data_IF_170277539259
#
_entry.id   IF_170277539259
#
_cell.length_a   1.000
_cell.length_b   1.000
_cell.length_c   1.000
_cell.angle_alpha   90.00
_cell.angle_beta   90.00
_cell.angle_gamma   90.00
#
_symmetry.space_group_name_H-M   'P 1'
#
loop_
_entity.id
_entity.type
_entity.pdbx_description
1 polymer ?
#
# COMPACT_ATOMS: atom_id res chain seq x y z
N UNK A 1 7.82 11.71 -10.25
CA UNK A 1 6.58 11.18 -10.71
C UNK A 1 5.57 12.40 -11.23
N UNK A 2 5.81 13.45 -11.07
CA UNK A 2 4.66 14.41 -11.26
C UNK A 2 4.28 14.53 -13.08
N UNK A 3 5.43 14.42 -13.80
CA UNK A 3 4.67 13.82 -14.91
C UNK A 3 3.89 12.79 -15.57
N UNK A 4 4.44 11.65 -14.79
CA UNK A 4 3.90 10.44 -15.25
C UNK A 4 2.18 10.47 -14.95
N UNK A 5 2.25 11.27 -13.61
CA UNK A 5 0.82 11.79 -12.91
C UNK A 5 -0.07 12.70 -13.83
N UNK A 6 0.27 13.60 -14.61
CA UNK A 6 -0.23 14.11 -15.02
C UNK A 6 -0.63 14.28 -16.53
N UNK A 7 0.20 12.84 -16.76
CA UNK A 7 -0.10 12.16 -18.35
C UNK A 7 -1.24 11.43 -17.87
N UNK A 8 -1.48 10.66 -16.42
CA UNK A 8 -2.64 10.15 -16.00
C UNK A 8 -4.14 10.75 -16.61
N UNK A 9 -3.49 11.86 -15.48
CA UNK A 9 -4.45 13.11 -15.59
C UNK A 9 -5.07 13.81 -16.70
N UNK A 10 -4.08 13.78 -17.40
CA UNK A 10 -4.39 13.98 -18.74
C UNK A 10 -5.52 13.21 -19.69
N UNK A 11 -4.96 11.83 -19.45
CA UNK A 11 -5.52 10.82 -20.45
C UNK A 11 -6.95 10.48 -20.49
N UNK A 12 -7.71 10.27 -21.34
CA UNK A 12 -9.14 9.30 -21.50
C UNK A 12 -8.77 8.11 -20.91
N UNK A 13 -7.61 7.52 -21.56
CA UNK A 13 -7.56 5.87 -20.97
C UNK A 13 -7.87 5.70 -19.66
N UNK A 14 -8.04 4.34 -19.29
CA UNK A 14 -7.98 4.39 -18.06
C UNK A 14 -6.75 3.55 -17.47
N UNK A 15 -5.70 3.94 -16.54
CA UNK A 15 -5.03 2.67 -16.01
C UNK A 15 -5.34 1.76 -14.74
N UNK A 16 -4.86 0.64 -14.85
CA UNK A 16 -4.90 -0.52 -14.15
C UNK A 16 -3.87 -0.31 -13.17
N UNK A 17 -3.66 -0.42 -11.77
CA UNK A 17 -2.77 -0.84 -10.63
C UNK A 17 -3.29 -1.64 -9.56
N UNK A 18 -3.89 -2.52 -10.15
CA UNK A 18 -4.07 -3.40 -9.02
C UNK A 18 -2.73 -4.44 -7.81
N UNK A 19 -3.24 -4.24 -6.64
CA UNK A 19 -1.92 -4.66 -5.76
C UNK A 19 -2.02 -6.30 -6.45
N UNK A 20 -0.92 -6.77 -6.40
CA UNK A 20 -0.49 -8.48 -6.78
C UNK A 20 0.88 -9.25 -6.46
N UNK A 21 0.62 -9.16 -4.72
CA UNK A 21 1.59 -10.03 -4.34
C UNK A 21 1.66 -11.30 -4.54
N UNK A 22 0.76 -12.11 -4.16
CA UNK A 22 0.98 -13.45 -3.96
C UNK A 22 0.77 -13.52 -5.58
N UNK A 23 0.50 -13.39 -6.43
CA UNK A 23 0.45 -14.04 -7.91
C UNK A 23 1.73 -14.30 -8.25
N UNK A 24 2.65 -12.88 -8.17
CA UNK A 24 4.20 -13.11 -8.27
C UNK A 24 4.66 -14.28 -7.58
N UNK A 25 4.59 -14.37 -6.44
CA UNK A 25 4.90 -15.38 -5.72
C UNK A 25 4.67 -16.77 -6.41
N UNK A 26 3.70 -16.94 -6.65
CA UNK A 26 2.94 -18.59 -7.20
C UNK A 26 3.53 -18.31 -8.71
N UNK A 27 3.96 -17.50 -9.18
CA UNK A 27 4.08 -18.04 -10.85
C UNK A 27 5.57 -18.08 -10.58
N UNK A 28 6.58 -17.89 -10.13
CA UNK A 28 8.03 -18.28 -9.63
C UNK A 28 8.03 -19.58 -8.74
N UNK A 29 7.01 -19.69 -8.50
CA UNK A 29 6.92 -21.60 -7.51
C UNK A 29 7.40 -21.31 -6.45
N UNK A 30 7.25 -20.27 -5.68
CA UNK A 30 8.04 -20.01 -4.33
C UNK A 30 7.05 -19.31 -3.39
N UNK A 31 7.42 -20.02 -2.36
CA UNK A 31 6.77 -20.05 -0.92
C UNK A 31 6.64 -18.46 -0.58
N UNK A 32 5.63 -18.15 0.31
CA UNK A 32 5.64 -16.60 1.01
C UNK A 32 6.49 -16.12 1.23
N UNK A 33 7.04 -17.10 2.74
CA UNK A 33 7.93 -16.87 3.20
C UNK A 33 9.71 -16.51 2.76
N UNK A 34 9.76 -17.61 1.47
CA UNK A 34 11.00 -17.36 0.70
C UNK A 34 10.58 -15.82 0.40
N UNK A 35 9.92 -15.25 -0.18
CA UNK A 35 9.59 -14.44 -0.87
C UNK A 35 9.91 -13.19 -0.17
N UNK A 36 8.94 -12.99 1.09
CA UNK A 36 9.59 -12.19 1.96
C UNK A 36 11.15 -12.04 3.05
N UNK A 37 11.22 -13.31 2.87
CA UNK A 37 12.66 -12.77 3.13
C UNK A 37 14.10 -12.37 2.36
N UNK A 38 13.75 -12.84 0.92
CA UNK A 38 15.12 -12.55 0.13
C UNK A 38 14.53 -11.96 -0.97
N UNK A 39 15.41 -10.32 -0.60
CA UNK A 39 15.63 -9.74 -1.59
C UNK A 39 15.49 -10.13 -3.44
N UNK A 40 16.39 -11.22 -3.58
CA UNK A 40 16.06 -11.57 -5.40
C UNK A 40 14.51 -12.02 -5.68
N UNK A 41 14.24 -13.37 -4.62
CA UNK A 41 13.32 -13.92 -4.75
C UNK A 41 11.69 -12.85 -5.15
N UNK A 42 12.11 -11.98 -3.85
CA UNK A 42 10.74 -10.76 -4.21
C UNK A 42 10.89 -10.03 -5.12
N UNK A 43 12.26 -9.78 -5.59
CA UNK A 43 12.31 -9.31 -7.35
C UNK A 43 11.50 -9.76 -8.27
N UNK A 44 11.93 -11.28 -8.46
CA UNK A 44 11.51 -12.24 -9.16
C UNK A 44 10.32 -12.09 -9.18
N UNK A 45 9.45 -12.14 -8.25
CA UNK A 45 7.83 -12.50 -7.97
C UNK A 45 7.56 -10.94 -8.67
N UNK A 46 8.07 -9.86 -8.63
CA UNK A 46 7.51 -8.56 -9.04
C UNK A 46 7.51 -8.41 -10.64
N UNK A 47 8.79 -9.02 -11.01
CA UNK A 47 9.18 -9.33 -12.31
C UNK A 47 8.19 -9.88 -13.20
N UNK A 48 8.00 -10.93 -12.14
CA UNK A 48 6.91 -12.07 -13.48
C UNK A 48 5.51 -11.62 -13.45
N UNK A 49 5.00 -10.57 -12.68
CA UNK A 49 3.88 -9.83 -12.75
C UNK A 49 3.82 -8.87 -13.63
N UNK A 50 5.16 -8.02 -13.97
CA UNK A 50 5.12 -6.99 -14.44
C UNK A 50 5.38 -7.73 -15.92
N UNK A 51 5.36 -9.23 -16.24
CA UNK A 51 5.98 -9.70 -17.73
C UNK A 51 4.76 -10.80 -17.73
N UNK A 52 3.84 -10.75 -17.08
CA UNK A 52 2.87 -11.52 -17.17
C UNK A 52 1.29 -10.64 -17.61
N UNK A 53 0.93 -9.70 -16.75
CA UNK A 53 0.42 -8.76 -17.00
C UNK A 53 0.07 -7.35 -17.62
N UNK A 54 -0.25 -6.97 -18.29
CA UNK A 54 -0.74 -5.36 -18.41
C UNK A 54 -0.36 -3.83 -17.51
N UNK A 55 -0.12 -4.31 -15.92
CA UNK A 55 0.53 -3.53 -15.12
C UNK A 55 0.99 -2.22 -15.48
N UNK A 56 0.89 -1.02 -15.69
CA UNK A 56 0.96 0.61 -15.68
C UNK A 56 2.15 1.03 -14.57
N UNK A 57 2.16 0.40 -13.58
CA UNK A 57 3.14 0.20 -12.82
C UNK A 57 3.00 -0.87 -11.87
N UNK A 58 4.44 -1.62 -10.89
CA UNK A 58 4.60 -1.95 -10.35
C UNK A 58 4.10 -1.85 -8.86
N UNK A 59 3.85 -2.53 -7.87
CA UNK A 59 4.09 -2.51 -6.08
C UNK A 59 5.01 -3.98 -6.07
N UNK A 60 6.32 -3.34 -4.97
CA UNK A 60 7.01 -3.77 -4.24
C UNK A 60 6.06 -4.81 -3.16
N UNK A 61 6.10 -6.05 -2.94
CA UNK A 61 5.38 -6.83 -1.74
C UNK A 61 5.42 -6.03 -0.40
N UNK A 62 4.57 -5.92 -0.15
CA UNK A 62 4.24 -5.34 1.04
C UNK A 62 4.10 -6.49 2.35
N UNK A 63 4.77 -6.29 3.14
CA UNK A 63 4.58 -6.98 4.72
C UNK A 63 4.74 -6.15 6.03
N UNK A 64 4.41 -6.03 6.23
CA UNK A 64 3.32 -4.94 7.91
C UNK A 64 3.78 -5.06 8.79
N UNK A 65 5.03 -6.12 8.99
CA UNK A 65 5.85 -6.83 9.67
C UNK A 65 7.54 -6.48 9.80
N UNK A 66 7.57 -5.96 8.62
CA UNK A 66 9.56 -5.71 8.38
C UNK A 66 9.82 -4.90 9.50
N UNK A 67 9.08 -3.80 9.12
CA UNK A 67 9.43 -2.45 10.40
C UNK A 67 9.28 -2.90 11.47
N UNK A 68 8.48 -3.40 11.78
CA UNK A 68 8.16 -4.07 13.64
C UNK A 68 8.79 -4.64 14.14
N UNK A 69 9.77 -5.77 12.98
CA UNK A 69 11.11 -6.67 13.14
C UNK A 69 11.93 -5.75 13.46
N UNK A 70 12.50 -4.51 12.60
CA UNK A 70 13.37 -4.05 12.98
C UNK A 70 13.68 -2.97 14.17
N UNK A 71 12.27 -2.97 14.39
CA UNK A 71 12.48 -2.38 16.19
C UNK A 71 12.30 -4.14 16.70
N UNK A 72 12.39 -4.25 16.90
CA UNK A 72 13.12 -6.10 17.47
C UNK A 72 11.82 -6.80 18.17
N UNK A 73 9.90 -6.40 17.63
CA UNK A 73 9.14 -6.98 17.50
C UNK A 73 9.79 -8.59 17.17
N UNK A 74 9.07 -9.58 17.59
CA UNK A 74 9.06 -11.24 17.90
C UNK A 74 7.95 -11.36 16.46
N UNK A 75 8.39 -12.40 15.43
CA UNK A 75 7.66 -12.31 14.59
C UNK A 75 7.55 -13.78 14.19
N UNK A 76 6.11 -13.84 13.68
CA UNK A 76 5.64 -15.60 13.25
C UNK A 76 5.88 -16.09 11.96
N UNK A 77 6.50 -16.63 11.00
CA UNK A 77 6.55 -17.05 9.74
C UNK A 77 5.88 -18.05 9.17
N UNK A 78 5.03 -18.34 8.91
CA UNK A 78 4.46 -19.37 8.28
C UNK A 78 4.98 -19.75 6.78
N UNK A 79 5.21 -20.54 6.80
CA UNK A 79 5.55 -20.76 4.78
C UNK A 79 4.54 -19.92 3.90
N UNK A 80 3.37 -20.24 3.84
CA UNK A 80 2.69 -19.71 2.73
C UNK A 80 1.70 -18.82 3.13
N UNK A 81 2.15 -17.96 4.01
CA UNK A 81 0.68 -16.53 5.10
C UNK A 81 2.08 -15.80 5.09
N UNK A 82 1.15 -14.62 4.81
CA UNK A 82 2.16 -13.42 4.92
C UNK A 82 2.60 -12.95 6.71
N UNK A 83 3.90 -13.02 7.24
CA UNK A 83 4.12 -12.82 8.52
C UNK A 83 3.05 -12.09 9.24
N UNK A 84 2.93 -12.44 10.96
CA UNK A 84 2.22 -12.20 11.88
C UNK A 84 3.62 -11.63 12.96
N UNK A 85 2.72 -10.47 13.67
CA UNK A 85 3.70 -9.93 14.88
C UNK A 85 3.07 -10.94 16.45
N UNK A 86 4.26 -11.25 17.46
CA UNK A 86 3.73 -12.10 18.71
C UNK A 86 3.71 -11.42 19.43
N UNK A 87 2.87 -10.94 20.67
CA UNK A 87 2.75 -10.38 21.26
C UNK A 87 2.91 -8.48 21.24
N UNK A 88 3.36 -8.01 22.19
CA UNK A 88 3.89 -6.60 22.34
C UNK A 88 5.14 -6.46 22.54
N UNK A 89 5.94 -5.20 21.96
CA UNK A 89 7.70 -4.93 22.05
C UNK A 89 7.43 -3.79 23.44
N UNK A 90 6.04 -2.95 23.36
CA UNK A 90 5.86 -2.08 24.44
C UNK A 90 4.75 -1.89 24.70
N UNK A 91 4.56 -1.28 25.83
CA UNK A 91 3.19 -0.90 26.48
C UNK A 91 2.49 -0.18 27.56
N UNK A 92 3.92 0.71 27.97
CA UNK A 92 3.92 2.25 28.88
C UNK A 92 4.96 2.68 28.61
N UNK A 93 4.97 4.20 29.28
CA UNK A 93 5.25 5.67 29.16
C UNK A 93 6.94 5.08 28.95
N UNK A 94 7.50 3.99 29.91
CA UNK A 94 8.60 4.23 29.66
C UNK A 94 9.36 3.17 28.79
N UNK A 95 8.93 1.68 28.45
CA UNK A 95 9.56 1.17 27.37
C UNK A 95 9.04 2.03 25.97
N UNK A 96 8.12 2.76 26.13
CA UNK A 96 8.26 3.60 24.85
C UNK A 96 9.11 4.56 24.91
N UNK A 97 9.74 5.60 25.85
CA UNK A 97 10.35 6.60 25.98
C UNK A 97 12.09 5.72 26.17
N UNK A 98 12.65 4.47 26.40
CA UNK A 98 12.94 3.64 26.02
C UNK A 98 13.33 2.79 24.79
N UNK A 99 12.48 2.41 24.01
CA UNK A 99 12.80 2.03 22.52
C UNK A 99 13.29 2.95 21.61
N UNK A 100 14.54 2.64 21.30
CA UNK A 100 15.48 3.08 20.55
C UNK A 100 15.00 3.15 18.19
N UNK A 101 14.95 3.84 17.79
CA UNK A 101 14.80 3.96 16.58
C UNK A 101 15.84 2.99 15.89
N UNK A 102 15.99 2.26 15.30
CA UNK A 102 16.83 1.09 15.01
C UNK A 102 17.31 1.65 13.07
N UNK A 103 18.77 1.14 13.09
CA UNK A 103 19.07 1.07 11.59
C UNK A 103 18.45 0.54 10.65
N UNK A 104 18.46 0.70 9.51
CA UNK A 104 18.03 0.03 8.34
C UNK A 104 18.87 -0.93 7.75
N UNK A 105 19.60 -1.77 8.87
CA UNK A 105 21.22 -2.94 8.64
C UNK A 105 19.83 -3.58 9.79
N UNK A 106 18.57 -3.79 10.11
CA UNK A 106 18.18 -4.34 11.26
C UNK A 106 16.97 -5.30 9.95
N UNK A 107 16.77 -6.44 10.88
CA UNK A 107 15.93 -7.58 10.82
C UNK A 107 15.72 -8.21 9.09
N UNK A 108 14.77 -7.83 7.99
CA UNK A 108 14.77 -8.18 6.65
C UNK A 108 14.23 -6.15 5.80
N UNK A 109 14.35 -5.42 6.34
CA UNK A 109 14.95 -4.49 5.69
C UNK A 109 16.06 -4.78 4.78
N UNK A 110 17.40 -5.16 4.96
CA UNK A 110 18.45 -4.98 3.47
C UNK A 110 17.71 -5.65 2.55
N UNK A 111 16.81 -6.85 2.83
CA UNK A 111 16.46 -7.67 1.73
C UNK A 111 14.89 -6.95 1.01
N UNK A 112 14.56 -6.22 1.54
CA UNK A 112 13.13 -5.03 1.12
C UNK A 112 14.38 -4.19 0.25
N UNK A 113 15.01 -3.57 0.64
CA UNK A 113 16.13 -2.64 0.04
C UNK A 113 16.44 -3.05 -1.24
N UNK A 114 17.15 -3.99 -1.25
CA UNK A 114 17.61 -5.19 -2.38
C UNK A 114 16.34 -5.32 -3.33
N UNK A 115 15.64 -5.37 -2.99
CA UNK A 115 14.23 -5.78 -3.89
C UNK A 115 13.87 -4.84 -4.53
N UNK A 116 13.76 -4.19 -3.93
CA UNK A 116 13.74 -2.43 -4.41
C UNK A 116 14.62 -1.59 -5.78
N UNK A 117 15.42 -1.96 -5.21
CA UNK A 117 17.30 -1.73 -6.02
C UNK A 117 16.45 -2.88 -7.36
N UNK A 118 16.92 -3.85 -7.33
CA UNK A 118 16.73 -4.69 -8.22
C UNK A 118 15.45 -4.57 -9.43
N UNK A 119 14.12 -4.36 -8.57
CA UNK A 119 13.40 -4.06 -9.63
C UNK A 119 13.22 -1.98 -10.20
N UNK A 120 13.94 -1.74 -9.74
CA UNK A 120 14.00 -0.12 -9.91
C UNK A 120 15.18 -0.44 -11.08
N UNK A 121 16.33 -1.56 -11.48
CA UNK A 121 17.70 -1.64 -12.27
C UNK A 121 17.24 -1.74 -13.38
N UNK A 122 15.82 -3.44 -13.52
CA UNK A 122 15.84 -4.23 -14.34
C UNK A 122 14.56 -4.07 -15.07
N UNK A 123 13.09 -3.15 -14.07
CA UNK A 123 11.97 -2.73 -14.56
C UNK A 123 11.72 -1.16 -15.15
N UNK A 124 12.34 -1.08 -16.82
CA UNK A 124 12.23 0.13 -17.26
C UNK A 124 11.75 0.85 -18.03
N UNK A 125 10.32 0.06 -18.06
CA UNK A 125 8.84 0.69 -18.92
C UNK A 125 8.09 1.27 -18.37
N UNK A 126 8.07 0.69 -17.17
CA UNK A 126 7.27 1.58 -15.84
C UNK A 126 7.77 1.64 -14.39
N UNK A 127 6.82 2.85 -14.03
CA UNK A 127 7.17 3.24 -12.58
C UNK A 127 6.73 1.86 -11.65
N UNK A 128 7.58 1.87 -10.44
CA UNK A 128 8.14 1.12 -9.52
C UNK A 128 7.86 1.67 -7.98
N UNK A 129 6.31 1.18 -7.43
CA UNK A 129 6.24 1.96 -6.23
C UNK A 129 6.66 0.63 -5.27
N UNK A 130 7.40 1.42 -4.33
CA UNK A 130 7.88 0.38 -3.19
C UNK A 130 6.99 0.69 -1.99
N UNK A 131 6.64 -0.62 -0.84
CA UNK A 131 5.67 -0.34 0.12
C UNK A 131 6.17 -0.92 1.20
N UNK A 132 5.28 0.07 2.48
CA UNK A 132 5.96 0.21 3.70
C UNK A 132 4.95 0.70 4.29
N UNK A 133 4.58 0.04 5.95
CA UNK A 133 3.58 0.14 6.67
C UNK A 133 3.88 1.70 6.85
N UNK A 134 2.28 2.57 7.48
CA UNK A 134 1.97 3.86 7.96
C UNK A 134 2.36 3.64 9.45
N UNK A 135 2.70 5.25 10.32
CA UNK A 135 3.12 5.50 11.27
C UNK A 135 1.99 4.88 12.12
N UNK A 136 0.71 4.84 12.12
CA UNK A 136 -0.05 4.22 13.28
C UNK A 136 -0.06 2.93 13.08
N UNK A 137 -0.40 2.57 12.42
CA UNK A 137 -0.06 0.56 11.97
C UNK A 137 0.64 0.56 12.56
N UNK A 138 2.05 1.36 12.19
CA UNK A 138 3.73 0.48 13.15
C UNK A 138 3.37 0.69 14.58
N UNK A 139 2.80 1.61 15.17
CA UNK A 139 2.31 1.89 16.84
C UNK A 139 2.05 0.66 17.45
N UNK A 140 0.42 0.39 16.45
CA UNK A 140 0.35 -0.33 17.39
C UNK A 140 0.28 -1.73 17.09
N UNK A 141 1.60 -2.09 15.80
CA UNK A 141 2.35 -3.34 15.84
C UNK A 141 3.07 -3.36 16.79
N UNK A 142 3.80 -2.32 16.86
CA UNK A 142 4.51 -2.47 18.36
C UNK A 142 3.61 -2.71 19.68
N UNK A 143 2.31 -1.80 20.20
CA UNK A 143 2.19 -1.43 21.44
C UNK A 143 1.28 -2.10 21.13
N UNK A 144 0.52 -3.29 20.20
CA UNK A 144 -0.85 -4.48 20.47
C UNK A 144 -2.06 -3.69 20.06
N UNK A 145 -2.79 -3.74 19.09
CA UNK A 145 -3.68 -3.31 17.81
C UNK A 145 -4.83 -2.83 19.10
N UNK A 146 -5.56 -3.51 19.85
CA UNK A 146 -6.54 -2.98 20.85
C UNK A 146 -5.96 -2.34 21.88
N UNK A 147 -4.76 -2.80 22.66
CA UNK A 147 -4.75 -1.38 23.80
C UNK A 147 -4.18 -0.12 23.22
N UNK A 148 -3.72 -0.10 21.89
CA UNK A 148 -3.35 0.92 21.58
C UNK A 148 -4.45 1.90 20.81
N UNK A 149 -5.56 1.44 20.72
CA UNK A 149 -6.69 2.37 20.46
C UNK A 149 -7.88 2.67 21.75
N UNK A 150 -7.27 2.31 22.92
CA UNK A 150 -7.55 2.43 24.10
C UNK A 150 -6.72 3.71 24.64
N UNK A 151 -5.32 3.37 24.12
CA UNK A 151 -4.19 4.33 24.70
C UNK A 151 -4.10 5.85 24.22
N UNK A 152 -4.67 6.05 23.21
CA UNK A 152 -5.27 7.12 22.51
C UNK A 152 -5.39 8.06 23.22
N UNK A 153 -6.69 7.48 24.16
CA UNK A 153 -7.29 8.22 24.85
C UNK A 153 -6.72 8.24 26.34
N UNK A 154 -6.02 7.43 27.00
CA UNK A 154 -6.03 7.37 28.01
C UNK A 154 -4.75 7.85 28.68
N UNK A 155 -3.80 7.88 27.58
CA UNK A 155 -2.17 8.80 27.42
C UNK A 155 -1.66 9.15 26.01
N UNK A 156 -2.14 9.89 25.75
CA UNK A 156 -2.16 10.34 24.29
C UNK A 156 -0.48 11.16 24.20
N UNK A 157 -0.20 11.00 25.31
CA UNK A 157 1.21 11.54 24.89
C UNK A 157 1.91 10.81 25.13
N UNK A 158 1.92 9.60 25.56
CA UNK A 158 2.95 8.72 25.24
C UNK A 158 3.09 7.75 23.74
N UNK A 159 1.48 7.94 22.77
CA UNK A 159 1.10 7.42 21.94
C UNK A 159 2.03 8.31 21.33
N UNK A 160 1.87 9.85 20.86
CA UNK A 160 2.42 10.75 20.13
C UNK A 160 3.93 10.34 20.24
N UNK A 161 4.68 9.76 21.59
CA UNK A 161 6.29 9.89 21.62
C UNK A 161 6.11 8.62 20.75
N UNK A 162 5.24 7.34 20.95
CA UNK A 162 5.86 6.28 20.00
C UNK A 162 5.40 6.19 18.79
N UNK A 163 4.35 7.20 18.29
CA UNK A 163 4.29 7.64 16.71
C UNK A 163 5.34 8.50 16.18
N UNK A 164 5.73 9.42 17.02
CA UNK A 164 7.62 9.95 16.49
C UNK A 164 8.53 9.13 16.24
N UNK A 165 8.50 8.58 16.96
CA UNK A 165 9.74 7.30 16.79
C UNK A 165 9.41 6.31 15.56
N UNK A 166 8.25 5.97 15.53
CA UNK A 166 7.47 5.38 14.05
C UNK A 166 7.88 6.28 13.01
N UNK A 167 7.87 7.75 12.78
CA UNK A 167 7.80 8.20 11.84
C UNK A 167 9.06 8.56 11.62
N UNK A 168 10.37 8.97 12.65
CA UNK A 168 11.58 8.76 12.11
C UNK A 168 11.91 8.12 11.35
N UNK A 169 11.64 6.69 11.95
CA UNK A 169 11.88 5.79 11.36
C UNK A 169 11.38 5.57 9.51
N UNK A 170 10.24 5.43 9.54
CA UNK A 170 9.62 5.46 8.18
C UNK A 170 10.00 6.63 7.20
N UNK A 171 10.83 7.72 8.09
CA UNK A 171 11.19 9.00 7.11
C UNK A 171 12.45 8.35 6.74
N UNK A 172 13.11 7.63 7.26
CA UNK A 172 14.64 7.26 6.94
C UNK A 172 14.76 6.14 6.21
N UNK A 173 13.51 5.09 6.16
CA UNK A 173 13.30 4.10 5.41
C UNK A 173 12.61 4.65 3.99
N UNK A 174 11.46 5.34 3.67
CA UNK A 174 11.44 6.15 2.55
C UNK A 174 12.27 6.80 1.78
N UNK A 175 12.95 7.37 2.65
CA UNK A 175 14.35 8.52 1.82
C UNK A 175 15.51 7.05 1.74
N UNK A 176 15.85 5.98 2.16
CA UNK A 176 16.42 4.50 1.55
C UNK A 176 15.77 4.11 0.31
N UNK A 177 14.49 4.18 0.14
CA UNK A 177 13.26 3.49 -0.86
C UNK A 177 13.74 4.01 -1.82
N UNK A 178 13.72 6.11 -2.03
CA UNK A 178 13.92 6.56 -3.00
C UNK A 178 15.62 6.16 -3.73
N UNK A 179 16.09 6.15 -2.58
CA UNK A 179 17.30 6.23 -3.46
C UNK A 179 17.88 5.08 -3.95
N UNK A 180 16.96 3.92 -3.54
CA UNK A 180 16.97 2.58 -4.86
C UNK A 180 16.74 2.91 -6.34
N UNK A 181 16.17 3.98 -6.41
CA UNK A 181 15.53 4.70 -7.75
C UNK A 181 13.99 4.07 -7.97
N UNK A 182 13.50 3.71 -6.91
CA UNK A 182 11.82 3.58 -7.24
C UNK A 182 11.11 5.09 -7.13
N UNK A 183 9.92 5.10 -7.68
CA UNK A 183 9.65 6.62 -7.97
C UNK A 183 8.41 6.42 -7.30
N UNK A 184 7.93 5.61 -6.36
CA UNK A 184 7.51 6.15 -5.38
C UNK A 184 6.92 5.18 -4.22
N UNK A 185 6.08 5.10 -3.02
CA UNK A 185 6.09 4.71 -1.96
C UNK A 185 4.77 4.14 -1.48
N UNK A 186 3.90 2.85 -1.66
CA UNK A 186 2.79 3.22 -0.91
C UNK A 186 2.96 2.85 0.83
N UNK A 187 2.39 3.72 0.93
CA UNK A 187 2.51 3.41 2.51
C UNK A 187 0.68 2.72 3.06
N UNK A 188 1.04 2.12 3.75
CA UNK A 188 0.00 0.92 4.30
C UNK A 188 -0.83 1.85 5.56
N UNK A 189 -1.69 2.36 5.52
CA UNK A 189 -2.28 2.45 6.80
C UNK A 189 -2.98 1.91 7.57
N UNK A 190 -4.11 0.80 7.32
CA UNK A 190 -5.29 0.43 7.63
C UNK A 190 -6.24 0.21 9.08
N UNK A 191 -4.85 0.93 9.88
CA UNK A 191 -5.31 0.80 11.50
C UNK A 191 -6.31 2.15 11.90
N UNK A 192 -5.89 2.91 10.81
CA UNK A 192 -6.18 4.20 10.77
C UNK A 192 -7.44 4.79 10.38
N UNK A 193 -8.09 3.52 9.26
CA UNK A 193 -9.56 3.55 9.00
C UNK A 193 -10.02 2.88 10.24
N UNK A 194 -9.32 2.47 11.40
CA UNK A 194 -10.22 2.39 12.73
C UNK A 194 -10.79 3.41 13.54
N UNK A 195 -10.33 4.40 13.08
CA UNK A 195 -10.42 5.86 13.91
C UNK A 195 -11.52 6.32 13.24
N UNK A 196 -11.87 7.33 14.38
CA UNK A 196 -12.86 8.67 13.65
C UNK A 196 -11.51 9.30 12.92
N UNK A 197 -12.71 10.40 12.29
CA UNK A 197 -12.15 10.92 11.29
C UNK A 197 -10.48 12.13 11.97
N UNK A 198 -11.33 12.95 12.96
CA UNK A 198 -10.69 13.56 14.01
C UNK A 198 -9.39 12.48 14.74
N UNK A 199 -9.40 12.19 15.25
CA UNK A 199 -8.65 10.98 15.90
C UNK A 199 -7.15 10.59 14.69
N UNK A 200 -7.90 10.24 13.22
CA UNK A 200 -7.15 9.74 12.15
C UNK A 200 -6.16 10.51 12.00
N UNK A 201 -6.84 12.11 11.83
CA UNK A 201 -5.92 13.36 11.68
C UNK A 201 -5.33 13.52 12.38
N UNK A 202 -5.11 13.35 13.94
CA UNK A 202 -4.10 13.71 14.95
C UNK A 202 -3.03 12.45 14.75
N UNK A 203 -3.69 10.94 14.78
CA UNK A 203 -2.71 10.03 15.72
C UNK A 203 -2.31 9.53 13.80
N UNK A 204 -2.58 10.02 13.14
CA UNK A 204 -1.78 8.65 11.86
C UNK A 204 -1.73 10.26 10.46
N UNK A 205 -2.41 10.68 9.94
CA UNK A 205 -2.95 12.06 9.19
C UNK A 205 -1.13 13.12 9.53
N UNK A 206 -1.56 13.27 10.33
CA UNK A 206 -0.12 14.01 11.06
C UNK A 206 1.41 13.50 10.80
N UNK A 207 1.54 12.84 10.90
CA UNK A 207 2.79 11.57 10.56
C UNK A 207 2.85 11.20 9.05
N UNK A 208 1.99 11.00 8.69
CA UNK A 208 2.01 10.48 7.26
C UNK A 208 2.49 11.93 6.36
N UNK A 209 1.59 13.31 6.82
CA UNK A 209 2.29 14.37 6.19
C UNK A 209 3.56 14.66 6.42
N UNK A 210 4.06 14.42 7.81
CA UNK A 210 5.74 14.20 7.99
C UNK A 210 6.35 13.68 6.56
N UNK A 211 5.55 12.43 6.38
CA UNK A 211 6.43 11.95 5.35
C UNK A 211 6.88 12.14 4.03
N UNK A 212 5.42 12.36 3.88
CA UNK A 212 5.17 13.19 2.70
C UNK A 212 6.21 13.99 2.64
N UNK A 213 6.04 15.49 3.42
CA UNK A 213 6.94 16.63 2.94
C UNK A 213 8.44 16.07 2.63
N UNK A 214 9.04 14.75 3.29
CA UNK A 214 10.13 14.96 3.32
C UNK A 214 10.68 13.91 2.22
N UNK A 215 9.91 13.18 1.58
CA UNK A 215 10.27 12.28 0.39
C UNK A 215 9.40 12.81 -0.88
N UNK A 216 7.83 12.98 -1.06
CA UNK A 216 7.50 13.56 -2.19
C UNK A 216 8.00 14.35 -3.26
N UNK A 217 8.19 14.49 -4.15
CA UNK A 217 8.96 15.41 -5.13
C UNK A 217 8.20 14.67 -6.15
N UNK A 218 8.90 15.66 -7.36
CA UNK A 218 8.72 15.64 -8.36
C UNK A 218 9.12 14.22 -9.42
N UNK A 219 10.60 13.40 -8.58
CA UNK A 219 10.39 12.45 -8.81
C UNK A 219 9.88 11.02 -8.35
N UNK A 220 9.24 11.57 -6.97
CA UNK A 220 9.08 10.54 -5.92
C UNK A 220 7.98 10.51 -5.75
N UNK A 221 6.49 9.89 -5.67
CA UNK A 221 5.15 10.19 -4.94
C UNK A 221 5.01 9.24 -4.19
N UNK A 222 4.30 10.09 -3.34
CA UNK A 222 3.41 9.03 -2.26
C UNK A 222 1.72 8.91 -2.53
N UNK A 223 1.93 7.03 -2.22
CA UNK A 223 0.47 7.05 -2.44
C UNK A 223 -0.28 6.43 -0.80
N UNK A 224 -1.04 6.80 -0.25
CA UNK A 224 -1.24 6.54 0.90
C UNK A 224 -2.74 5.38 0.84
N UNK A 225 -2.87 4.07 1.21
CA UNK A 225 -3.53 3.49 1.18
C UNK A 225 -3.92 2.67 2.57
N UNK A 226 -5.39 2.91 2.12
CA UNK A 226 -6.53 2.40 3.94
C UNK A 226 -7.31 2.01 3.24
N UNK A 227 -7.49 0.21 3.57
CA UNK A 227 -8.61 -0.38 3.43
C UNK A 227 -9.75 -0.50 4.86
N UNK A 228 -9.45 -0.15 5.91
CA UNK A 228 -9.76 -0.19 7.20
C UNK A 228 -11.42 1.36 6.54
N UNK A 229 -10.80 2.57 6.17
CA UNK A 229 -12.00 3.49 5.62
C UNK A 229 -12.64 2.96 5.03
N UNK A 230 -13.71 2.79 5.72
CA UNK A 230 -15.26 2.40 4.71
C UNK A 230 -16.11 4.00 4.67
N UNK A 231 -15.06 5.31 4.51
CA UNK A 231 -15.97 6.99 4.37
C UNK A 231 -15.87 7.87 4.99
N UNK A 232 -15.49 7.15 6.12
CA UNK A 232 -15.94 7.57 7.27
C UNK A 232 -14.14 9.01 7.45
N UNK A 233 -13.65 7.89 6.96
CA UNK A 233 -11.82 8.78 7.00
C UNK A 233 -11.19 9.50 6.15
N UNK A 234 -11.94 9.81 5.14
CA UNK A 234 -12.06 10.50 3.76
C UNK A 234 -10.86 11.80 3.62
N UNK A 235 -11.66 12.40 3.92
CA UNK A 235 -10.74 13.74 4.74
C UNK A 235 -9.38 13.24 5.37
N UNK A 236 -9.28 12.83 6.28
CA UNK A 236 -8.05 12.32 7.00
C UNK A 236 -6.94 12.01 5.97
N UNK A 237 -7.54 10.94 5.14
CA UNK A 237 -6.60 10.46 3.97
C UNK A 237 -5.98 11.96 3.12
N UNK A 238 -7.40 12.68 2.57
CA UNK A 238 -6.91 13.80 1.97
C UNK A 238 -5.90 14.64 2.10
N UNK A 239 -6.06 15.10 3.30
CA UNK A 239 -5.25 15.95 4.11
C UNK A 239 -3.67 15.80 4.67
N UNK A 240 -3.31 14.22 4.15
CA UNK A 240 -1.82 13.19 3.96
C UNK A 240 -1.05 14.46 3.09
N UNK A 241 -1.96 14.49 2.40
CA UNK A 241 -0.76 15.46 1.10
C UNK A 241 -0.35 14.55 -0.10
N UNK A 242 -0.21 13.48 0.37
CA UNK A 242 -0.43 12.41 -0.67
C UNK A 242 -0.92 12.68 -2.26
N UNK A 243 0.21 12.37 -2.95
CA UNK A 243 -0.49 12.65 -4.51
C UNK A 243 -1.48 11.33 -5.50
N UNK A 244 -1.79 10.23 -4.56
CA UNK A 244 -2.64 9.09 -4.77
C UNK A 244 -2.99 8.79 -3.41
N UNK A 245 -4.44 8.61 -3.74
CA UNK A 245 -5.20 7.80 -2.59
C UNK A 245 -5.61 6.64 -2.89
N UNK A 246 -5.49 5.33 -2.40
CA UNK A 246 -5.50 4.18 -2.33
C UNK A 246 -6.73 4.05 -1.47
N UNK A 247 -8.07 3.46 -1.77
CA UNK A 247 -8.93 2.70 -0.76
C UNK A 247 -9.84 1.23 -1.01
N UNK A 248 -9.91 0.46 0.12
CA UNK A 248 -11.02 -0.46 0.58
C UNK A 248 -11.67 -0.84 -0.23
N UNK A 249 -12.20 -2.01 -0.27
CA UNK A 249 -13.39 -2.55 -1.02
C UNK A 249 -14.73 -2.17 -0.45
N UNK A 250 -14.54 -1.56 0.68
CA UNK A 250 -15.81 -1.71 1.20
C UNK A 250 -16.32 0.02 1.23
N UNK A 251 -15.63 1.02 0.41
CA UNK A 251 -16.43 1.88 0.59
C UNK A 251 -16.86 1.90 -0.90
N UNK A 252 -17.69 3.43 -1.23
CA UNK A 252 -18.28 3.65 -2.33
C UNK A 252 -17.53 4.43 -2.63
N UNK A 253 -16.80 4.20 -4.02
CA UNK A 253 -15.94 4.63 -4.92
C UNK A 253 -16.22 6.03 -5.38
N UNK A 254 -17.20 5.97 -5.87
CA UNK A 254 -18.14 7.39 -6.51
C UNK A 254 -18.13 8.52 -5.50
N UNK A 255 -18.46 8.23 -4.53
CA UNK A 255 -18.90 8.96 -3.33
C UNK A 255 -17.40 9.52 -3.02
N UNK A 256 -16.49 9.40 -2.96
CA UNK A 256 -15.04 9.16 -2.71
C UNK A 256 -14.50 9.89 -3.63
N UNK A 257 -14.74 9.96 -5.22
CA UNK A 257 -14.29 10.67 -6.16
C UNK A 257 -14.84 11.70 -6.60
N UNK A 258 -15.92 12.11 -5.25
CA UNK A 258 -16.69 13.46 -5.31
C UNK A 258 -15.66 13.94 -4.61
N UNK A 259 -15.50 13.32 -3.33
CA UNK A 259 -14.62 14.34 -1.93
C UNK A 259 -13.22 14.37 -2.64
N UNK A 260 -12.80 13.61 -3.53
CA UNK A 260 -11.28 13.68 -3.39
C UNK A 260 -10.81 15.11 -4.65
N UNK A 261 -10.03 15.76 -4.27
CA UNK A 261 -9.51 16.89 -5.36
C UNK A 261 -8.53 15.94 -6.43
N UNK A 262 -9.53 16.93 -7.84
CA UNK A 262 -9.02 16.08 -9.20
C UNK A 262 -7.82 16.19 -9.64
N UNK A 263 -6.61 16.98 -9.01
CA UNK A 263 -5.29 16.66 -8.97
C UNK A 263 -4.54 15.72 -8.38
N UNK A 264 -5.03 14.53 -7.51
CA UNK A 264 -4.20 13.96 -6.89
C UNK A 264 -5.17 12.45 -7.46
N UNK A 265 -4.39 11.59 -7.65
CA UNK A 265 -4.60 10.21 -8.43
C UNK A 265 -5.69 9.48 -6.95
N UNK A 266 -7.00 8.60 -7.40
CA UNK A 266 -8.00 7.86 -6.38
C UNK A 266 -7.75 6.67 -7.25
N UNK A 267 -7.95 5.46 -6.43
CA UNK A 267 -7.32 4.07 -6.67
C UNK A 267 -8.18 3.36 -5.85
N UNK A 268 -9.01 2.33 -6.68
CA UNK A 268 -9.57 1.32 -6.12
C UNK A 268 -10.76 0.72 -6.86
N UNK A 269 -11.68 -0.24 -6.29
CA UNK A 269 -11.34 -0.79 -5.42
C UNK A 269 -11.88 -2.45 -5.92
N UNK A 270 -12.06 -2.51 -6.86
CA UNK A 270 -12.68 -4.17 -6.50
C UNK A 270 -12.45 -5.19 -5.46
N UNK A 271 -13.40 -6.10 -5.07
CA UNK A 271 -13.10 -6.75 -4.03
C UNK A 271 -11.93 -8.11 -3.97
N UNK A 272 -10.99 -8.24 -3.81
CA UNK A 272 -9.93 -8.92 -4.08
C UNK A 272 -9.89 -10.57 -3.27
N UNK A 273 -11.10 -10.68 -2.53
CA UNK A 273 -11.13 -12.00 -1.60
C UNK A 273 -13.13 -12.22 -3.31
N UNK A 274 -14.02 -11.36 -2.86
CA UNK A 274 -14.78 -12.14 -3.28
C UNK A 274 -15.13 -11.91 -4.75
N UNK A 275 -14.53 -10.65 -5.26
CA UNK A 275 -14.31 -10.79 -7.19
C UNK A 275 -13.26 -11.10 -7.21
N UNK A 276 -11.77 -11.22 -7.28
CA UNK A 276 -10.90 -11.68 -7.63
C UNK A 276 -10.92 -13.27 -7.75
N UNK A 277 -10.90 -13.83 -6.29
CA UNK A 277 -11.01 -15.21 -5.97
C UNK A 277 -11.76 -16.32 -6.05
N UNK A 278 -13.10 -15.75 -5.40
CA UNK A 278 -14.05 -16.32 -5.68
C UNK A 278 -15.12 -16.29 -7.07
N UNK A 279 -15.15 -15.61 -7.40
CA UNK A 279 -16.13 -15.09 -9.09
C UNK A 279 -15.36 -15.92 -9.97
N UNK A 280 -16.11 -15.99 -11.14
CA UNK A 280 -15.81 -16.76 -11.98
C UNK A 280 -15.28 -15.20 -12.90
N UNK A 281 -14.33 -15.66 -13.96
CA UNK A 281 -13.87 -14.47 -14.49
C UNK A 281 -14.94 -13.75 -15.90
N UNK A 282 -16.15 -14.11 -15.82
CA UNK A 282 -17.31 -13.70 -16.45
C UNK A 282 -17.58 -12.16 -15.41
N UNK A 283 -17.95 -12.52 -13.98
CA UNK A 283 -18.07 -11.68 -12.77
C UNK A 283 -17.18 -10.60 -12.64
N UNK A 284 -15.89 -11.48 -12.95
CA UNK A 284 -14.87 -10.13 -12.80
C UNK A 284 -14.59 -9.12 -14.07
N UNK A 285 -14.57 -9.64 -14.96
CA UNK A 285 -14.98 -8.71 -16.10
C UNK A 285 -16.21 -7.29 -15.40
N UNK A 286 -17.50 -8.08 -15.68
CA UNK A 286 -18.89 -7.29 -15.36
C UNK A 286 -17.99 -6.41 -14.44
N UNK A 287 -18.01 -6.53 -13.32
CA UNK A 287 -17.57 -5.77 -12.23
C UNK A 287 -16.60 -4.29 -12.29
N UNK A 288 -15.46 -4.99 -13.24
CA UNK A 288 -14.60 -4.50 -13.78
C UNK A 288 -14.68 -3.38 -14.54
N UNK A 289 -15.94 -3.70 -15.56
CA UNK A 289 -16.36 -2.81 -16.73
C UNK A 289 -17.14 -1.69 -16.02
N UNK A 290 -18.41 -2.25 -14.93
CA UNK A 290 -19.28 -1.18 -14.36
C UNK A 290 -18.32 -0.42 -13.66
N UNK A 291 -17.38 -0.84 -12.77
CA UNK A 291 -16.54 0.65 -12.14
C UNK A 291 -16.23 1.62 -13.43
N UNK A 292 -15.54 0.92 -14.31
CA UNK A 292 -14.69 1.68 -15.29
C UNK A 292 -16.30 2.78 -15.92
N UNK A 293 -17.13 2.40 -16.52
CA UNK A 293 -18.55 3.40 -16.80
C UNK A 293 -18.71 4.12 -15.94
N UNK A 294 -18.86 3.39 -14.86
CA UNK A 294 -19.57 4.40 -13.31
C UNK A 294 -18.52 5.74 -12.78
N UNK A 295 -16.95 5.22 -13.05
CA UNK A 295 -15.87 6.62 -12.91
C UNK A 295 -15.61 7.34 -14.38
N UNK A 296 -16.02 7.25 -15.41
CA UNK A 296 -15.92 7.90 -16.47
C UNK A 296 -15.75 9.28 -16.79
N UNK A 297 -16.52 9.92 -15.98
CA UNK A 297 -16.08 11.72 -15.38
C UNK A 297 -15.00 11.57 -14.96
N UNK A 298 -14.26 10.71 -13.98
CA UNK A 298 -12.97 10.94 -12.96
C UNK A 298 -12.02 10.86 -13.98
N UNK A 299 -11.02 12.05 -14.45
CA UNK A 299 -9.99 11.61 -14.92
C UNK A 299 -8.58 10.99 -14.14
N UNK A 300 -8.91 11.54 -12.46
CA UNK A 300 -8.52 10.89 -11.64
C UNK A 300 -7.96 10.10 -11.05
N UNK A 301 -9.02 8.71 -11.61
CA UNK A 301 -9.42 7.25 -11.29
C UNK A 301 -8.33 6.59 -11.89
N UNK A 302 -7.77 5.78 -10.97
CA UNK A 302 -6.79 5.12 -11.32
C UNK A 302 -7.72 3.44 -10.69
N UNK A 303 -7.99 2.33 -11.99
CA UNK A 303 -9.10 1.01 -11.37
C UNK A 303 -8.05 0.28 -10.70
N UNK A 304 -8.38 -0.32 -9.60
CA UNK A 304 -7.47 -1.21 -8.45
C UNK A 304 -8.14 -2.16 -7.72
N UNK A 305 -7.48 -3.12 -7.67
CA UNK A 305 -7.98 -3.85 -6.30
C UNK A 305 -8.20 -3.55 -4.80
N UNK A 306 -9.74 -3.79 -4.19
CA UNK A 306 -9.36 -3.08 -2.90
C UNK A 306 -8.47 -3.24 -1.82
N UNK A 307 -7.49 -3.97 -2.15
CA UNK A 307 -6.53 -4.33 -1.38
C UNK A 307 -5.40 -5.44 -1.81
N UNK A 308 -4.49 -5.87 -1.22
CA UNK A 308 -3.45 -6.76 -1.91
C UNK A 308 -4.41 -7.87 -2.40
N UNK A 309 -4.43 -8.99 -3.63
CA UNK A 309 -5.18 -9.97 -4.03
C UNK A 309 -4.55 -11.01 -3.60
N UNK A 310 -5.19 -11.89 -2.46
CA UNK A 310 -5.12 -13.20 -1.54
C UNK A 310 -4.21 -14.24 -2.64
N UNK A 311 -3.68 -15.15 -1.91
CA UNK A 311 -3.25 -16.52 -2.32
C UNK A 311 -3.95 -17.10 -3.04
N UNK A 312 -3.92 -17.59 -4.38
CA UNK A 312 -4.60 -18.64 -4.91
C UNK A 312 -5.55 -18.40 -5.41
N UNK A 313 -5.67 -16.91 -6.38
CA UNK A 313 -6.53 -16.09 -7.22
C UNK A 313 -6.11 -16.92 -8.83
N UNK A 314 -7.38 -16.87 -9.27
CA UNK A 314 -7.10 -17.80 -10.61
C UNK A 314 -7.03 -17.02 -11.83
N UNK A 315 -5.55 -17.06 -12.46
CA UNK A 315 -5.12 -16.53 -13.30
C UNK A 315 -6.20 -15.91 -14.48
N UNK A 316 -7.26 -16.58 -14.76
CA UNK A 316 -7.86 -16.26 -15.40
C UNK A 316 -9.17 -15.02 -14.78
N UNK A 317 -9.04 -14.67 -13.97
CA UNK A 317 -9.83 -14.14 -13.23
C UNK A 317 -9.06 -12.31 -13.30
N UNK A 318 -7.81 -12.54 -13.29
CA UNK A 318 -6.67 -11.65 -13.08
C UNK A 318 -6.30 -11.11 -14.92
N UNK A 319 -7.13 -11.98 -16.10
CA UNK A 319 -6.89 -11.68 -17.48
C UNK A 319 -8.23 -11.45 -17.66
N UNK A 320 -9.14 -11.50 -17.20
CA UNK A 320 -10.83 -10.96 -17.18
C UNK A 320 -10.70 -9.93 -16.66
N UNK A 321 -10.26 -9.02 -16.11
CA UNK A 321 -9.93 -7.76 -15.04
C UNK A 321 -8.87 -7.01 -16.22
N UNK A 322 -8.09 -7.32 -16.96
CA UNK A 322 -7.42 -6.73 -17.83
C UNK A 322 -7.63 -6.84 -19.09
N UNK A 323 -8.81 -7.61 -19.41
CA UNK A 323 -9.70 -7.82 -20.91
C UNK A 323 -10.40 -6.69 -20.30
N UNK A 324 -10.95 -6.75 -19.12
CA UNK A 324 -12.31 -5.46 -19.21
C UNK A 324 -11.67 -4.09 -19.37
N UNK A 325 -10.56 -3.53 -19.13
CA UNK A 325 -9.80 -2.39 -18.88
C UNK A 325 -9.22 -2.28 -20.61
N UNK A 326 -8.67 -3.14 -21.05
CA UNK A 326 -8.34 -2.85 -22.43
C UNK A 326 -9.60 -2.54 -23.43
N UNK A 327 -10.44 -3.25 -23.13
CA UNK A 327 -11.74 -2.73 -24.05
C UNK A 327 -12.66 -1.76 -23.79
N UNK A 328 -12.41 -1.71 -22.63
CA UNK A 328 -13.03 -0.01 -22.18
C UNK A 328 -11.89 1.03 -22.62
N UNK A 329 -11.14 1.04 -22.58
CA UNK A 329 -9.77 1.34 -23.02
C UNK A 329 -9.98 1.61 -24.51
N UNK A 330 -10.14 0.59 -25.57
CA UNK A 330 -10.41 0.91 -26.71
C UNK A 330 -11.68 1.70 -27.52
N UNK A 331 -12.66 1.87 -26.58
CA UNK A 331 -13.81 3.29 -27.08
C UNK A 331 -13.14 4.35 -27.01
N UNK A 332 -12.09 4.76 -26.25
CA UNK A 332 -11.45 6.23 -26.70
C UNK A 332 -10.33 6.08 -27.63
N UNK A 333 -10.24 5.29 -28.59
CA UNK A 333 -9.05 5.39 -29.58
C UNK A 333 -10.12 6.36 -30.73
#
# INVERSE_FOLDING_TARGET
MKPWIDTVLASKKQIALPLMTHPGIEAIGKSVKEAVSNGQIHYEAIKAVSEQFDVKACSVIMDLTVEAEAFGAAIKMPDNEVPTIVGQLVSDAASIAALEVPALDKGRIPAYLLANKLAAENIKDKPIFSGCIGPFSLAGRLYDMSEIMVAIYIDPESIRQLLAKCTDFLINYCKALKATGTQGVVIAEPAAGLLSNDDCMEFSTTYVQQITKAVQDDSFTVILHNCGNTGHCTNAMIASGARGLHFGNKIDMIQTLKECPSDILVMGNLDPVEVFKHAEPKKVYEETMSLLQQTTAYSNFVISSGCDIPPHVPTDNIKAFFRAVNEYNNQFN
#
